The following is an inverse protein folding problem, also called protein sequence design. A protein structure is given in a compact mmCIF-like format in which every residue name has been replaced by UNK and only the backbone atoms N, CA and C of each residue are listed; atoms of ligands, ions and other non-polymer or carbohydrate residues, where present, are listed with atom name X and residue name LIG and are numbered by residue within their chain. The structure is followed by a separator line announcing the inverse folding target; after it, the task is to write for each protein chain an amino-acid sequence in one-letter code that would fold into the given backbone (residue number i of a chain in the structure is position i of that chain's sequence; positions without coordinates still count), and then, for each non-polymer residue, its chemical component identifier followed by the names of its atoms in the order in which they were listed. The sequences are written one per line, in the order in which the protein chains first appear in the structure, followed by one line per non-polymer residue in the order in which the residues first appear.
data_IF_995740457975
#
_entry.id   IF_995740457975
#
_cell.length_a   1.000
_cell.length_b   1.000
_cell.length_c   1.000
_cell.angle_alpha   90.00
_cell.angle_beta   90.00
_cell.angle_gamma   90.00
#
_symmetry.space_group_name_H-M   'P 1'
#
loop_
_entity.id
_entity.type
_entity.pdbx_description
1 polymer ?
#
# COMPACT_ATOMS: atom_id res chain seq x y z
N UNK A 1 -4.37 10.91 31.97
CA UNK A 1 -4.20 9.67 31.02
C UNK A 1 -4.98 9.87 29.48
N UNK A 2 -3.50 10.66 29.10
CA UNK A 2 -4.31 10.65 27.18
C UNK A 2 -4.30 9.58 26.23
N UNK A 3 -5.80 9.38 26.20
CA UNK A 3 -6.01 9.01 25.18
C UNK A 3 -5.27 8.07 23.95
N UNK A 4 -4.99 6.84 23.34
CA UNK A 4 -3.42 6.50 23.07
C UNK A 4 -3.74 6.79 21.78
N UNK A 5 -2.35 8.03 21.23
CA UNK A 5 -1.60 7.67 19.76
C UNK A 5 -1.65 6.88 19.57
N UNK A 6 -1.87 6.13 18.11
CA UNK A 6 -1.34 5.19 17.11
C UNK A 6 -0.40 5.36 16.40
N UNK A 7 0.66 5.43 16.78
CA UNK A 7 1.84 6.05 16.23
C UNK A 7 1.92 4.81 14.96
N UNK A 8 1.82 5.14 14.17
CA UNK A 8 2.62 3.89 13.20
C UNK A 8 4.33 4.75 12.47
N UNK A 9 5.17 3.82 12.64
CA UNK A 9 6.96 4.83 11.96
C UNK A 9 6.82 6.02 12.46
N UNK A 10 6.33 6.77 14.14
CA UNK A 10 6.67 7.73 13.86
C UNK A 10 6.24 9.01 13.56
N UNK A 11 4.83 8.48 13.15
CA UNK A 11 4.03 9.89 12.10
C UNK A 11 3.50 10.07 13.45
N UNK A 12 2.94 11.16 13.71
CA UNK A 12 1.49 11.76 14.45
C UNK A 12 0.39 12.22 13.60
N UNK A 13 -0.53 11.61 13.24
CA UNK A 13 -1.84 12.50 12.37
C UNK A 13 -2.69 12.97 13.20
N UNK A 14 -2.49 14.43 12.38
CA UNK A 14 -3.41 15.26 13.08
C UNK A 14 -4.97 15.59 12.58
N UNK A 15 -5.09 14.92 11.27
CA UNK A 15 -6.55 14.75 11.10
C UNK A 15 -7.08 13.15 11.09
N UNK A 16 -8.05 12.92 10.88
CA UNK A 16 -8.58 11.44 10.30
C UNK A 16 -8.74 11.42 8.30
N UNK A 17 -8.46 13.14 8.01
CA UNK A 17 -8.32 12.64 6.37
C UNK A 17 -6.86 12.38 6.48
N UNK A 18 -6.11 13.03 7.09
CA UNK A 18 -4.45 12.73 6.75
C UNK A 18 -3.83 10.96 6.68
N UNK A 19 -4.73 10.65 8.14
CA UNK A 19 -4.72 8.62 8.31
C UNK A 19 -4.58 8.23 7.37
N UNK A 20 -6.28 9.03 6.33
CA UNK A 20 -7.26 7.79 5.33
C UNK A 20 -6.60 7.96 4.15
N UNK A 21 -6.11 9.01 3.88
CA UNK A 21 -4.82 9.35 2.91
C UNK A 21 -3.62 8.65 2.73
N UNK A 22 -2.78 8.24 4.15
CA UNK A 22 -1.77 7.86 4.21
C UNK A 22 -2.11 6.43 3.70
N UNK A 23 -2.78 5.82 4.40
CA UNK A 23 -3.23 4.12 3.98
C UNK A 23 -3.22 4.22 2.67
N UNK A 24 -4.35 4.92 2.53
CA UNK A 24 -4.52 4.82 0.77
C UNK A 24 -3.52 4.66 -0.25
N UNK A 25 -2.27 6.23 -0.06
CA UNK A 25 -1.38 6.07 -0.98
C UNK A 25 -0.71 5.03 -0.25
N UNK A 26 -0.27 4.38 1.08
CA UNK A 26 0.59 2.69 1.16
C UNK A 26 -0.05 1.81 0.84
N UNK A 27 -1.00 1.70 0.57
CA UNK A 27 -1.32 0.87 -0.24
C UNK A 27 -1.29 0.74 -1.90
N UNK A 28 -1.67 2.02 -2.13
CA UNK A 28 -1.64 1.70 -4.12
C UNK A 28 -0.12 1.90 -4.03
N UNK A 29 1.03 2.01 -3.23
CA UNK A 29 2.16 2.37 -3.41
C UNK A 29 2.67 0.83 -3.71
N UNK A 30 2.32 -0.29 -2.47
CA UNK A 30 2.51 -1.35 -2.64
C UNK A 30 1.68 -2.20 -3.50
N UNK A 31 0.81 -1.74 -4.04
CA UNK A 31 -0.16 -2.49 -5.19
C UNK A 31 0.63 -2.60 -7.30
N UNK A 32 0.52 -1.06 -6.85
CA UNK A 32 0.65 -0.39 -8.28
C UNK A 32 2.23 -0.31 -8.44
N UNK A 33 2.88 0.21 -7.65
CA UNK A 33 3.92 1.39 -7.78
C UNK A 33 5.38 0.19 -7.25
N UNK A 34 5.17 -0.68 -6.30
CA UNK A 34 6.52 -1.73 -5.87
C UNK A 34 6.74 -2.64 -6.71
N UNK A 35 7.86 -2.41 -7.40
CA UNK A 35 8.14 -3.48 -8.50
C UNK A 35 8.63 -4.47 -7.43
N UNK A 36 8.66 -6.10 -7.73
CA UNK A 36 9.27 -7.05 -7.22
C UNK A 36 10.18 -8.00 -7.75
N UNK A 37 10.99 -7.86 -7.13
CA UNK A 37 12.16 -9.05 -8.05
C UNK A 37 11.70 -10.39 -8.18
N UNK A 38 10.86 -11.06 -7.79
CA UNK A 38 10.39 -12.42 -7.31
C UNK A 38 8.94 -12.26 -8.20
N UNK A 39 8.42 -11.34 -8.90
CA UNK A 39 7.80 -10.90 -9.52
C UNK A 39 8.14 -11.00 -10.77
N UNK A 40 9.33 -11.25 -11.38
CA UNK A 40 10.23 -10.75 -12.57
C UNK A 40 9.93 -9.18 -12.91
N UNK A 41 10.32 -8.60 -11.90
CA UNK A 41 10.28 -6.82 -11.83
C UNK A 41 8.96 -6.61 -12.04
N UNK A 42 8.00 -7.16 -11.96
CA UNK A 42 6.39 -6.42 -12.13
C UNK A 42 6.43 -6.26 -10.75
N UNK A 43 5.11 -5.12 -10.34
CA UNK A 43 4.27 -4.82 -9.50
C UNK A 43 3.54 -5.81 -9.12
N UNK A 44 2.27 -6.03 -7.93
CA UNK A 44 1.50 -7.09 -7.53
C UNK A 44 0.29 -6.76 -8.71
N UNK A 45 -0.01 -5.81 -9.28
CA UNK A 45 -1.47 -5.68 -9.90
C UNK A 45 -0.74 -6.39 -11.40
N UNK A 46 0.46 -5.80 -11.76
CA UNK A 46 0.82 -5.90 -12.83
C UNK A 46 0.76 -7.88 -13.13
N UNK A 47 1.66 -8.10 -12.03
CA UNK A 47 1.66 -10.20 -12.09
C UNK A 47 0.27 -10.10 -11.85
N UNK A 48 -0.71 -9.91 -11.26
CA UNK A 48 -2.30 -10.42 -11.22
C UNK A 48 -3.11 -10.53 -12.72
N UNK A 49 -3.18 -8.96 -13.48
CA UNK A 49 -3.57 -9.34 -14.90
C UNK A 49 -2.93 -9.98 -15.68
N UNK A 50 -1.24 -10.41 -15.72
CA UNK A 50 -0.99 -11.12 -15.90
C UNK A 50 -0.98 -12.10 -15.87
N UNK A 51 -1.70 -12.81 -14.71
CA UNK A 51 -2.18 -13.97 -14.12
C UNK A 51 -2.99 -14.43 -14.92
N UNK A 52 -4.75 -13.73 -14.75
CA UNK A 52 -5.31 -13.48 -15.05
C UNK A 52 -5.78 -13.48 -16.77
N UNK A 53 -4.95 -12.78 -17.87
CA UNK A 53 -4.87 -12.80 -19.57
C UNK A 53 -4.24 -14.24 -19.11
N UNK A 54 -3.07 -15.20 -18.37
CA UNK A 54 -3.26 -16.96 -19.08
C UNK A 54 -4.06 -17.96 -18.49
N UNK A 55 -4.98 -17.35 -17.77
CA UNK A 55 -6.02 -18.26 -17.34
C UNK A 55 -7.56 -18.04 -18.30
N UNK A 56 -7.79 -17.23 -19.25
CA UNK A 56 -8.49 -16.80 -19.97
C UNK A 56 -7.91 -17.71 -21.80
#
# INVERSE_FOLDING_TARGET
MTKGRKTTYGHTFTSREQLISTIESYIDYYNNRRYQHRLFIQTPMQAHVCAMNRAA
#
